data_IF_534113859415
#
_entry.id   IF_534113859415
#
_cell.length_a   1.000
_cell.length_b   1.000
_cell.length_c   1.000
_cell.angle_alpha   90.00
_cell.angle_beta   90.00
_cell.angle_gamma   90.00
#
_symmetry.space_group_name_H-M   'P 1'
#
loop_
_entity.id
_entity.type
_entity.pdbx_description
1 polymer ?
#
# COMPACT_ATOMS: atom_id res chain seq x y z
N UNK A 1 17.89 89.48 19.39
CA UNK A 1 16.57 88.96 19.61
C UNK A 1 15.56 89.22 18.34
N UNK A 2 14.96 88.40 17.51
CA UNK A 2 13.68 87.85 16.58
C UNK A 2 13.37 88.73 15.70
N UNK A 3 13.92 89.20 13.94
CA UNK A 3 13.66 87.82 13.23
C UNK A 3 12.31 88.78 12.50
N UNK A 4 12.74 88.97 11.27
CA UNK A 4 11.54 89.89 10.19
C UNK A 4 10.10 88.70 9.53
N UNK A 5 9.28 89.15 9.05
CA UNK A 5 8.37 88.39 8.76
C UNK A 5 7.97 89.31 7.50
N UNK A 6 8.36 88.84 6.07
CA UNK A 6 7.29 88.99 4.85
C UNK A 6 7.21 87.70 3.97
N UNK A 7 6.14 87.54 3.94
CA UNK A 7 5.09 86.63 2.80
C UNK A 7 5.29 87.24 1.71
N UNK A 8 4.70 86.76 0.54
CA UNK A 8 5.10 85.45 -0.36
C UNK A 8 4.94 85.76 -1.63
N UNK A 9 4.95 84.64 -2.85
CA UNK A 9 5.25 84.69 -3.62
C UNK A 9 4.87 83.50 -4.28
N UNK A 10 3.57 83.08 -5.65
CA UNK A 10 2.73 81.81 -6.14
C UNK A 10 4.04 81.33 -7.06
N UNK A 11 3.41 80.29 -7.71
CA UNK A 11 4.14 79.61 -8.33
C UNK A 11 4.19 79.21 -9.95
N UNK A 12 5.35 78.74 -10.33
CA UNK A 12 5.70 79.03 -11.85
C UNK A 12 6.49 77.86 -12.29
N UNK A 13 5.62 77.35 -13.52
CA UNK A 13 7.03 76.40 -14.55
C UNK A 13 7.22 74.91 -14.59
N UNK A 14 6.63 74.09 -14.76
CA UNK A 14 7.45 72.93 -15.74
C UNK A 14 8.04 72.59 -15.69
N UNK A 15 8.86 71.16 -16.00
CA UNK A 15 9.78 70.81 -16.18
C UNK A 15 9.43 68.74 -16.36
N UNK A 16 8.52 68.66 -17.03
CA UNK A 16 8.50 66.83 -17.75
C UNK A 16 10.10 66.63 -17.18
N UNK A 17 9.85 65.30 -16.39
CA UNK A 17 10.63 63.72 -17.22
C UNK A 17 10.30 62.99 -16.64
N UNK A 18 10.61 62.20 -17.86
CA UNK A 18 9.54 60.53 -17.87
C UNK A 18 11.31 59.51 -17.21
N UNK A 19 10.99 59.26 -16.25
CA UNK A 19 11.07 57.52 -16.51
C UNK A 19 10.40 56.41 -15.61
N UNK A 20 9.28 56.25 -16.31
CA UNK A 20 8.49 54.97 -15.95
C UNK A 20 9.44 53.73 -16.17
N UNK A 21 10.14 52.86 -14.93
CA UNK A 21 10.46 51.40 -14.87
C UNK A 21 9.77 51.27 -13.77
N UNK A 22 8.67 50.64 -13.84
CA UNK A 22 7.62 49.59 -14.24
C UNK A 22 8.30 48.20 -14.44
N UNK A 23 9.07 47.30 -13.76
CA UNK A 23 9.92 46.39 -14.00
C UNK A 23 8.35 45.43 -14.70
N UNK A 24 8.69 45.25 -15.78
CA UNK A 24 7.46 44.40 -16.44
C UNK A 24 7.71 43.11 -16.08
N UNK A 25 6.04 42.61 -15.40
CA UNK A 25 5.43 41.65 -14.96
C UNK A 25 6.12 40.65 -15.95
N UNK A 26 7.11 39.91 -16.60
CA UNK A 26 7.43 38.81 -17.58
C UNK A 26 8.18 38.21 -17.38
N UNK A 27 9.37 38.21 -16.34
CA UNK A 27 10.53 37.53 -16.07
C UNK A 27 10.21 36.39 -14.90
N UNK A 28 8.83 35.39 -14.55
CA UNK A 28 8.70 35.23 -13.80
C UNK A 28 8.03 33.44 -14.76
N UNK A 29 8.61 33.55 -16.00
CA UNK A 29 7.92 32.40 -16.44
C UNK A 29 8.65 31.27 -16.38
N UNK A 30 9.42 30.96 -15.29
CA UNK A 30 10.15 29.63 -15.03
C UNK A 30 10.32 28.86 -14.45
N UNK A 31 8.67 28.66 -13.55
CA UNK A 31 7.91 27.68 -12.68
C UNK A 31 8.23 26.71 -13.47
N UNK A 32 8.89 25.41 -13.34
CA UNK A 32 8.41 24.35 -14.37
C UNK A 32 7.34 23.63 -14.23
N UNK A 33 6.03 23.65 -15.44
CA UNK A 33 4.86 23.33 -15.14
C UNK A 33 4.68 21.84 -14.49
N UNK A 34 5.53 21.39 -14.77
CA UNK A 34 5.91 19.77 -13.90
C UNK A 34 6.00 19.84 -12.32
N UNK A 35 6.82 20.88 -11.43
CA UNK A 35 6.48 21.21 -10.67
C UNK A 35 5.06 21.79 -9.80
N UNK A 36 4.25 22.61 -10.39
CA UNK A 36 2.99 23.06 -10.18
C UNK A 36 2.04 21.89 -10.43
N UNK A 37 1.84 20.99 -11.37
CA UNK A 37 1.28 19.82 -11.60
C UNK A 37 1.64 18.74 -10.40
N UNK A 38 2.79 18.67 -9.87
CA UNK A 38 2.71 17.97 -8.91
C UNK A 38 2.33 18.29 -6.90
N UNK A 39 2.52 19.52 -7.26
CA UNK A 39 2.49 20.51 -5.88
C UNK A 39 0.49 20.12 -6.18
N UNK A 40 -0.90 20.42 -7.06
CA UNK A 40 -1.85 20.31 -7.04
C UNK A 40 -2.34 19.05 -6.94
N UNK A 41 -1.39 17.80 -7.06
CA UNK A 41 -1.84 16.67 -7.02
C UNK A 41 -1.86 16.42 -5.52
N UNK A 42 -0.72 17.04 -5.11
CA UNK A 42 -0.04 16.75 -3.46
C UNK A 42 -1.31 17.20 -2.71
N UNK A 43 -2.02 18.55 -3.27
CA UNK A 43 -2.84 19.27 -2.33
C UNK A 43 -4.43 18.50 -2.55
N UNK A 44 -4.81 17.98 -3.53
CA UNK A 44 -6.26 17.41 -3.67
C UNK A 44 -5.75 16.27 -2.84
N UNK A 45 -4.58 15.52 -2.58
CA UNK A 45 -4.25 14.19 -1.73
C UNK A 45 -4.48 14.53 -0.17
N UNK A 46 -4.36 15.90 -0.05
CA UNK A 46 -4.11 16.27 1.61
C UNK A 46 -5.59 16.46 1.79
N UNK A 47 -6.26 16.99 0.87
CA UNK A 47 -7.61 17.63 1.30
C UNK A 47 -8.23 16.34 1.38
N UNK A 48 -7.85 15.21 1.36
CA UNK A 48 -8.53 13.60 1.04
C UNK A 48 -8.57 13.38 2.55
N UNK A 49 -7.15 13.45 2.59
CA UNK A 49 -6.76 12.93 3.85
C UNK A 49 -7.37 13.78 5.48
N UNK A 50 -7.34 15.17 5.41
CA UNK A 50 -8.13 15.78 6.10
C UNK A 50 -9.55 15.56 6.63
N UNK A 51 -10.30 15.29 5.55
CA UNK A 51 -12.08 14.84 5.58
C UNK A 51 -12.07 13.98 5.94
N UNK A 52 -11.37 13.11 6.61
CA UNK A 52 -12.06 11.91 7.19
C UNK A 52 -10.84 11.36 8.47
N UNK A 53 -12.63 11.11 9.12
CA UNK A 53 -12.33 10.61 10.47
C UNK A 53 -11.45 9.64 10.72
N UNK A 54 -10.31 9.40 10.81
CA UNK A 54 -9.90 8.18 11.26
C UNK A 54 -9.78 7.14 12.30
N UNK A 55 -10.52 6.02 12.51
CA UNK A 55 -10.88 5.36 13.27
C UNK A 55 -10.10 4.90 14.12
N UNK A 56 -10.06 4.79 15.65
CA UNK A 56 -9.36 4.52 16.29
C UNK A 56 -8.43 3.05 16.29
N UNK A 57 -9.05 2.21 15.86
CA UNK A 57 -8.28 0.97 15.37
C UNK A 57 -7.71 0.98 14.50
N UNK A 58 -7.44 1.82 13.53
CA UNK A 58 -6.38 1.96 12.30
C UNK A 58 -4.77 1.51 12.68
N UNK A 59 -4.72 0.49 12.07
CA UNK A 59 -2.93 0.12 12.20
C UNK A 59 -3.15 -0.98 13.08
N UNK A 60 -4.03 -1.12 14.48
CA UNK A 60 -3.81 -2.00 16.03
C UNK A 60 -3.76 -3.34 15.30
N UNK A 61 -4.51 -3.76 13.93
CA UNK A 61 -4.95 -5.25 13.98
C UNK A 61 -3.45 -5.65 13.15
N UNK A 62 -2.93 -4.86 12.43
CA UNK A 62 -1.72 -5.09 11.72
C UNK A 62 -0.52 -5.40 12.63
N UNK A 63 -0.52 -4.06 13.94
CA UNK A 63 0.11 -4.22 14.93
C UNK A 63 0.90 -5.43 15.63
N UNK A 64 -0.77 -6.51 15.57
CA UNK A 64 -0.82 -7.31 16.54
C UNK A 64 -0.54 -8.23 15.72
N UNK A 65 -0.92 -8.17 14.16
CA UNK A 65 -0.48 -9.28 13.36
C UNK A 65 0.81 -9.47 13.07
N UNK A 66 1.40 -8.36 13.51
CA UNK A 66 3.02 -8.79 12.96
C UNK A 66 3.32 -9.81 13.44
N UNK A 67 4.01 -9.51 15.49
CA UNK A 67 4.95 -10.82 15.97
C UNK A 67 4.31 -11.97 15.77
N UNK A 68 2.67 -12.28 15.11
CA UNK A 68 2.09 -13.20 15.07
C UNK A 68 2.51 -13.89 13.85
N UNK A 69 2.69 -13.22 12.83
CA UNK A 69 3.14 -13.30 11.24
C UNK A 69 4.91 -13.73 11.77
N UNK A 70 5.56 -13.28 12.28
CA UNK A 70 6.77 -13.74 12.62
C UNK A 70 6.68 -15.09 13.37
N UNK A 71 6.11 -14.96 14.60
CA UNK A 71 6.64 -16.60 14.92
C UNK A 71 5.94 -17.64 14.35
N UNK A 72 4.71 -17.64 13.59
CA UNK A 72 4.29 -18.52 12.31
C UNK A 72 4.94 -19.10 11.11
N UNK A 73 5.73 -17.82 10.19
CA UNK A 73 6.02 -17.49 9.81
C UNK A 73 7.46 -18.20 10.11
N UNK A 74 8.41 -18.38 11.39
CA UNK A 74 9.44 -18.95 11.77
C UNK A 74 9.43 -20.59 12.03
N UNK A 75 8.15 -20.72 12.38
CA UNK A 75 7.70 -21.85 12.66
C UNK A 75 7.52 -22.77 11.65
N UNK A 76 6.73 -22.23 9.78
CA UNK A 76 6.68 -22.75 8.77
C UNK A 76 8.49 -22.91 8.87
N UNK A 77 9.05 -22.25 9.11
CA UNK A 77 10.32 -22.55 8.00
C UNK A 77 11.35 -24.01 9.13
N UNK A 78 10.80 -23.64 10.11
CA UNK A 78 11.45 -24.70 11.27
C UNK A 78 10.94 -26.44 10.67
N UNK A 79 9.88 -25.82 10.25
CA UNK A 79 9.16 -27.60 10.25
C UNK A 79 9.13 -28.00 8.68
N UNK A 80 9.45 -26.99 7.64
CA UNK A 80 9.44 -27.39 6.24
C UNK A 80 10.55 -28.32 5.86
N UNK A 81 10.27 -29.53 5.22
CA UNK A 81 11.10 -31.16 5.12
C UNK A 81 12.89 -30.75 4.06
N UNK A 82 12.55 -29.64 3.55
CA UNK A 82 13.63 -29.93 2.44
C UNK A 82 14.22 -28.37 2.61
N UNK A 83 15.26 -27.83 1.98
CA UNK A 83 15.76 -26.41 1.87
C UNK A 83 15.45 -25.81 0.48
N UNK A 84 14.28 -25.89 -0.17
CA UNK A 84 13.54 -25.35 -1.06
C UNK A 84 12.50 -24.90 -0.26
N UNK A 85 11.63 -25.72 0.65
CA UNK A 85 10.69 -25.51 0.93
C UNK A 85 10.78 -24.59 2.26
N UNK A 86 12.25 -24.61 2.89
CA UNK A 86 12.53 -23.90 4.31
C UNK A 86 13.04 -22.28 3.50
N UNK A 87 13.72 -22.57 2.23
CA UNK A 87 13.28 -21.26 1.51
C UNK A 87 11.93 -20.17 0.91
N UNK A 88 11.26 -21.17 0.52
CA UNK A 88 10.25 -20.65 -0.02
C UNK A 88 9.56 -20.37 1.50
N UNK A 89 9.38 -20.70 2.57
CA UNK A 89 8.63 -20.08 4.07
C UNK A 89 9.34 -19.24 4.45
N UNK A 90 10.62 -18.98 4.11
CA UNK A 90 11.13 -17.41 4.77
C UNK A 90 10.63 -16.37 3.49
N UNK A 91 10.70 -16.85 2.33
CA UNK A 91 10.30 -15.59 1.82
C UNK A 91 8.52 -15.25 1.78
N UNK A 92 7.32 -16.19 2.73
CA UNK A 92 6.34 -16.22 3.29
C UNK A 92 6.36 -15.26 4.54
N UNK A 93 7.15 -15.34 4.83
CA UNK A 93 7.28 -15.11 6.48
C UNK A 93 8.00 -13.48 6.50
N UNK A 94 9.00 -13.21 5.82
CA UNK A 94 9.42 -11.81 5.42
C UNK A 94 8.16 -11.06 4.95
N UNK A 95 7.56 -11.44 3.65
CA UNK A 95 7.08 -10.53 3.32
C UNK A 95 5.23 -10.24 3.92
N UNK A 96 4.65 -11.26 4.95
CA UNK A 96 3.75 -11.62 5.81
C UNK A 96 4.84 -10.11 6.67
N UNK A 97 5.45 -10.27 7.18
CA UNK A 97 6.56 -9.40 8.19
C UNK A 97 6.58 -7.93 7.40
N UNK A 98 6.39 -7.80 6.00
CA UNK A 98 6.77 -6.91 5.21
C UNK A 98 5.49 -6.00 5.35
N UNK A 99 4.75 -6.89 4.92
CA UNK A 99 2.91 -6.54 5.01
C UNK A 99 2.71 -5.83 6.38
N UNK A 100 2.62 -6.43 7.41
CA UNK A 100 1.73 -6.13 8.59
C UNK A 100 2.95 -4.84 9.37
N UNK A 101 3.75 -5.34 9.34
CA UNK A 101 4.87 -4.20 9.55
C UNK A 101 4.71 -2.64 8.92
N UNK A 102 5.11 -2.89 7.88
CA UNK A 102 4.97 -1.35 6.45
C UNK A 102 3.23 -1.10 7.17
N UNK A 103 2.23 -1.68 7.30
CA UNK A 103 0.82 -1.45 7.25
C UNK A 103 0.93 -0.26 8.66
N UNK A 104 1.02 -1.35 9.94
CA UNK A 104 1.41 -0.46 10.99
C UNK A 104 2.14 0.44 11.50
N UNK A 105 3.32 0.66 11.05
CA UNK A 105 3.88 2.23 10.81
C UNK A 105 3.11 2.92 9.96
N UNK A 106 2.77 2.49 9.32
CA UNK A 106 1.86 3.71 8.22
C UNK A 106 0.71 4.28 8.70
N UNK A 107 -0.10 3.28 9.81
CA UNK A 107 -1.25 3.71 10.31
C UNK A 107 -1.01 4.20 11.64
N UNK A 108 0.05 4.27 12.59
CA UNK A 108 0.20 4.68 13.87
C UNK A 108 1.01 6.02 13.92
N UNK A 109 2.00 5.74 13.34
CA UNK A 109 2.96 6.78 12.62
C UNK A 109 2.33 8.37 12.59
N UNK A 110 3.02 9.61 13.45
CA UNK A 110 2.62 10.76 13.22
C UNK A 110 3.55 11.40 12.71
N UNK A 111 3.77 10.75 10.56
CA UNK A 111 4.56 11.38 9.73
C UNK A 111 4.59 12.37 8.74
N UNK A 112 5.29 13.52 8.68
CA UNK A 112 5.37 14.57 7.59
C UNK A 112 4.71 14.04 6.18
N UNK A 113 4.36 14.66 5.55
CA UNK A 113 3.41 14.53 4.08
C UNK A 113 4.15 13.52 3.36
N UNK A 114 6.05 14.01 2.95
CA UNK A 114 6.59 13.06 2.17
C UNK A 114 6.57 11.52 2.94
N UNK A 115 7.32 11.24 4.06
CA UNK A 115 7.02 10.23 4.48
C UNK A 115 5.74 9.59 4.61
N UNK A 116 4.45 9.97 4.67
CA UNK A 116 3.68 9.85 4.75
C UNK A 116 3.04 8.36 3.66
N UNK A 117 3.57 9.92 2.98
CA UNK A 117 3.14 9.56 0.91
C UNK A 117 4.21 8.01 0.59
N UNK A 118 5.59 8.52 1.08
CA UNK A 118 6.13 6.85 0.70
C UNK A 118 5.64 5.26 1.44
N UNK A 119 5.36 5.80 2.93
CA UNK A 119 4.54 4.63 3.51
C UNK A 119 3.72 3.86 3.11
N UNK A 120 2.43 5.09 2.54
CA UNK A 120 1.19 4.18 2.22
C UNK A 120 1.62 3.38 0.55
N UNK A 121 2.51 4.45 -0.37
CA UNK A 121 3.05 3.18 -1.43
C UNK A 121 3.66 1.90 -1.04
N UNK A 122 4.52 1.46 -0.32
CA UNK A 122 5.00 0.76 0.18
C UNK A 122 3.77 -0.38 0.57
N UNK A 123 3.08 0.57 1.73
CA UNK A 123 1.84 -0.69 2.35
C UNK A 123 1.51 -1.44 1.08
N UNK A 124 0.55 -0.59 -0.32
CA UNK A 124 0.18 -1.03 -1.32
C UNK A 124 1.28 -1.95 -1.78
N UNK A 125 2.36 -1.67 -1.81
CA UNK A 125 3.12 -2.20 -3.05
C UNK A 125 3.12 -3.75 -2.21
N UNK A 126 3.04 -3.69 -0.79
CA UNK A 126 3.23 -5.28 -0.14
C UNK A 126 1.99 -6.01 -0.55
N UNK A 127 0.78 -5.71 -0.72
CA UNK A 127 -0.11 -6.49 -1.19
C UNK A 127 0.44 -7.67 -2.30
N UNK A 128 1.14 -6.86 -3.30
CA UNK A 128 1.86 -7.64 -4.57
C UNK A 128 2.98 -8.51 -3.91
N UNK A 129 3.54 -8.28 -2.91
CA UNK A 129 5.08 -8.97 -2.23
C UNK A 129 4.25 -9.84 -1.61
N UNK A 130 3.39 -9.85 -1.00
CA UNK A 130 2.79 -10.83 0.06
C UNK A 130 1.40 -12.54 -0.53
N UNK A 131 1.39 -11.46 -1.66
CA UNK A 131 0.67 -12.80 -2.68
C UNK A 131 1.66 -13.34 -3.07
N UNK A 132 2.49 -13.07 -3.87
CA UNK A 132 3.44 -13.93 -4.91
C UNK A 132 4.41 -14.78 -3.70
N UNK A 133 4.94 -14.40 -2.54
CA UNK A 133 5.07 -15.60 -1.16
C UNK A 133 4.50 -16.25 -0.51
N UNK A 134 2.84 -15.75 -0.84
CA UNK A 134 1.92 -16.93 -0.51
C UNK A 134 2.26 -18.01 -1.19
N UNK A 135 2.14 -17.75 -2.68
CA UNK A 135 2.03 -18.87 -3.47
C UNK A 135 3.26 -19.86 -3.67
N UNK A 136 4.52 -18.94 -3.23
CA UNK A 136 6.00 -19.33 -2.95
C UNK A 136 6.25 -20.99 -2.46
N UNK A 137 5.65 -20.75 -1.07
CA UNK A 137 6.07 -22.02 -0.55
C UNK A 137 4.82 -22.96 -0.86
N UNK A 138 3.41 -22.36 -1.42
CA UNK A 138 2.29 -23.15 -1.75
C UNK A 138 2.56 -24.34 -2.55
N UNK A 139 3.25 -23.62 -3.91
CA UNK A 139 3.42 -24.40 -4.86
C UNK A 139 4.91 -25.40 -4.69
N UNK A 140 6.13 -24.87 -3.78
CA UNK A 140 7.20 -25.91 -3.75
C UNK A 140 6.25 -27.08 -2.76
N UNK A 141 5.90 -26.99 -1.96
CA UNK A 141 5.02 -27.90 -0.89
C UNK A 141 3.81 -28.96 -1.66
N UNK A 142 3.24 -28.25 -2.67
CA UNK A 142 2.18 -28.85 -3.36
C UNK A 142 1.77 -29.72 -5.17
N UNK A 143 2.75 -28.56 -5.92
CA UNK A 143 2.84 -28.85 -6.86
C UNK A 143 4.03 -29.63 -7.29
N UNK A 144 3.92 -30.16 -8.82
CA UNK A 144 5.27 -30.44 -9.22
C UNK A 144 6.15 -29.18 -10.30
N UNK A 145 7.63 -29.75 -10.11
CA UNK A 145 8.19 -28.92 -10.47
C UNK A 145 8.26 -27.57 -11.31
N UNK A 146 7.74 -28.08 -12.52
CA UNK A 146 7.27 -27.52 -13.65
C UNK A 146 6.01 -26.67 -13.63
N UNK A 147 4.95 -26.99 -12.90
CA UNK A 147 3.96 -26.24 -12.37
C UNK A 147 4.33 -24.92 -11.38
N UNK A 148 5.29 -25.34 -10.54
CA UNK A 148 6.13 -24.67 -9.84
C UNK A 148 6.95 -23.43 -10.36
N UNK A 149 7.47 -23.88 -11.17
CA UNK A 149 8.15 -22.37 -12.09
C UNK A 149 7.72 -21.71 -12.44
N UNK A 150 6.54 -22.42 -13.51
CA UNK A 150 5.62 -21.69 -14.19
C UNK A 150 4.36 -20.39 -13.16
N UNK A 151 4.30 -21.09 -12.83
CA UNK A 151 3.30 -20.31 -11.52
C UNK A 151 4.27 -19.07 -10.72
N UNK A 152 5.70 -19.31 -10.06
CA UNK A 152 5.99 -18.56 -9.41
C UNK A 152 6.97 -17.63 -10.28
N UNK A 153 7.23 -17.75 -11.93
CA UNK A 153 7.73 -16.75 -12.91
C UNK A 153 6.72 -15.69 -13.30
N UNK A 154 5.25 -16.53 -13.27
CA UNK A 154 4.03 -15.34 -14.04
C UNK A 154 4.01 -14.47 -12.87
N UNK A 155 4.13 -14.82 -11.22
CA UNK A 155 3.76 -14.69 -10.19
C UNK A 155 4.50 -13.16 -9.81
N UNK A 156 6.05 -13.35 -9.29
CA UNK A 156 6.60 -12.98 -9.48
C UNK A 156 7.08 -11.48 -10.09
N UNK A 157 7.55 -11.99 -11.83
CA UNK A 157 6.79 -10.86 -12.76
C UNK A 157 6.20 -10.03 -12.57
N UNK A 158 4.50 -10.42 -12.45
CA UNK A 158 3.43 -9.76 -12.38
C UNK A 158 3.94 -8.65 -10.59
N UNK A 159 4.45 -9.39 -9.79
CA UNK A 159 4.31 -8.70 -8.23
C UNK A 159 5.33 -7.64 -8.84
N UNK A 160 6.81 -7.80 -8.93
CA UNK A 160 7.94 -6.94 -9.27
C UNK A 160 6.73 -6.04 -10.10
N UNK A 161 6.35 -6.06 -11.86
CA UNK A 161 5.71 -4.83 -12.06
C UNK A 161 4.56 -4.25 -11.29
N UNK A 162 3.71 -4.92 -10.79
CA UNK A 162 3.10 -4.24 -9.74
C UNK A 162 3.17 -3.50 -8.81
N UNK A 163 4.45 -3.68 -8.09
CA UNK A 163 4.75 -2.97 -6.98
C UNK A 163 5.79 -2.06 -7.24
N UNK A 164 6.38 -1.84 -8.39
CA UNK A 164 7.29 -0.86 -9.32
C UNK A 164 5.91 0.09 -9.83
N UNK A 165 4.89 -0.32 -9.84
CA UNK A 165 3.79 0.59 -11.01
C UNK A 165 3.00 1.12 -9.62
N UNK A 166 3.19 0.82 -8.80
CA UNK A 166 2.42 1.14 -7.21
C UNK A 166 3.06 2.75 -6.83
N UNK A 167 4.44 1.71 -6.87
CA UNK A 167 5.61 2.79 -6.57
C UNK A 167 6.17 4.13 -7.14
N UNK A 168 6.13 4.24 -8.47
CA UNK A 168 6.38 5.55 -9.47
C UNK A 168 5.26 5.87 -10.00
N UNK A 169 4.07 5.04 -10.09
CA UNK A 169 2.74 5.70 -10.69
C UNK A 169 2.11 6.53 -9.28
N UNK A 170 1.61 7.57 -8.82
CA UNK A 170 1.16 7.88 -7.91
C UNK A 170 -0.57 8.98 -7.86
N UNK A 171 -0.83 9.16 -9.39
CA UNK A 171 -1.76 10.09 -9.38
C UNK A 171 -3.07 8.46 -9.86
N UNK A 172 -3.12 7.03 -9.87
CA UNK A 172 -3.98 6.34 -10.48
C UNK A 172 -4.81 5.95 -9.87
N UNK A 173 -5.90 5.99 -10.33
CA UNK A 173 -7.20 5.87 -9.25
C UNK A 173 -7.17 4.67 -8.35
N UNK A 174 -7.71 4.42 -7.02
CA UNK A 174 -7.92 3.01 -5.99
C UNK A 174 -8.59 2.44 -7.06
N UNK A 175 -10.03 2.47 -7.58
CA UNK A 175 -10.68 1.48 -8.09
C UNK A 175 -10.08 0.33 -9.27
N UNK A 176 -8.95 1.46 -9.82
CA UNK A 176 -8.14 0.62 -10.80
C UNK A 176 -7.47 -0.90 -10.14
N UNK A 177 -6.61 -0.59 -8.94
CA UNK A 177 -5.88 -1.64 -8.15
C UNK A 177 -6.80 -2.50 -7.41
N UNK A 178 -8.23 -2.35 -6.89
CA UNK A 178 -8.90 -3.41 -6.05
C UNK A 178 -8.91 -4.62 -7.13
N UNK A 179 -9.24 -4.00 -8.34
CA UNK A 179 -9.62 -5.26 -9.32
C UNK A 179 -8.20 -6.31 -9.71
N UNK A 180 -7.17 -5.34 -10.01
CA UNK A 180 -5.54 -6.15 -10.51
C UNK A 180 -5.16 -6.82 -9.23
N UNK A 181 -5.45 -6.30 -8.31
CA UNK A 181 -5.24 -7.27 -6.26
C UNK A 181 -6.20 -8.31 -6.66
N UNK A 182 -7.36 -8.52 -6.63
CA UNK A 182 -8.27 -9.75 -7.01
C UNK A 182 -8.21 -10.67 -7.95
N UNK A 183 -7.66 -9.90 -9.37
CA UNK A 183 -7.35 -10.73 -10.13
C UNK A 183 -5.73 -11.12 -10.03
N UNK A 184 -4.68 -11.01 -9.50
CA UNK A 184 -3.40 -11.17 -9.45
C UNK A 184 -3.69 -12.31 -8.01
N UNK A 185 -4.85 -11.83 -6.58
CA UNK A 185 -4.68 -13.38 -5.67
C UNK A 185 -5.62 -14.61 -6.34
N UNK A 186 -6.35 -14.31 -7.02
CA UNK A 186 -7.00 -15.54 -7.93
C UNK A 186 -6.18 -16.42 -8.84
N UNK A 187 -5.09 -15.67 -9.44
CA UNK A 187 -4.39 -16.43 -10.71
C UNK A 187 -4.16 -17.71 -9.99
N UNK A 188 -3.83 -18.59 -8.72
CA UNK A 188 -3.72 -19.62 -8.25
C UNK A 188 -4.99 -20.36 -8.54
N UNK A 189 -5.89 -19.82 -8.62
CA UNK A 189 -7.61 -21.01 -9.05
C UNK A 189 -7.47 -22.15 -10.06
N UNK A 190 -6.81 -21.95 -10.24
CA UNK A 190 -6.33 -23.04 -11.72
C UNK A 190 -5.23 -24.26 -10.96
N UNK A 191 -4.59 -23.64 -10.36
CA UNK A 191 -4.32 -24.76 -9.32
C UNK A 191 -4.98 -25.42 -7.90
N UNK A 192 -6.24 -25.52 -7.99
CA UNK A 192 -7.17 -25.49 -6.90
C UNK A 192 -7.06 -26.80 -6.79
N UNK A 193 -7.68 -27.48 -8.05
CA UNK A 193 -7.94 -29.49 -8.31
C UNK A 193 -6.36 -29.91 -7.56
N UNK A 194 -5.02 -29.41 -8.11
CA UNK A 194 -3.45 -29.95 -7.60
C UNK A 194 -3.79 -30.16 -6.42
N UNK A 195 -4.00 -28.71 -5.46
CA UNK A 195 -3.97 -28.53 -4.10
C UNK A 195 -4.71 -29.33 -3.74
N UNK A 196 -6.27 -29.75 -4.09
CA UNK A 196 -7.19 -30.02 -3.34
C UNK A 196 -6.55 -32.27 -2.64
N UNK A 197 -5.95 -32.48 -4.55
CA UNK A 197 -5.66 -33.60 -4.61
C UNK A 197 -4.11 -34.31 -3.71
N UNK A 198 -3.29 -32.88 -3.29
CA UNK A 198 -2.13 -33.32 -2.68
C UNK A 198 -3.27 -33.37 -0.78
N UNK A 199 -4.15 -32.43 -0.38
CA UNK A 199 -4.48 -32.52 1.17
C UNK A 199 -5.71 -31.72 0.65
N UNK A 200 -6.28 -32.56 1.11
CA UNK A 200 -8.24 -31.66 1.07
C UNK A 200 -8.00 -30.43 1.89
N UNK A 201 -7.33 -30.46 3.22
CA UNK A 201 -7.62 -29.70 3.96
C UNK A 201 -6.35 -28.35 4.03
N UNK A 202 -5.61 -28.49 3.25
CA UNK A 202 -5.00 -27.61 2.36
C UNK A 202 -5.95 -26.85 1.25
N UNK A 203 -6.10 -27.36 0.95
CA UNK A 203 -7.21 -27.03 -0.55
C UNK A 203 -8.72 -26.07 0.58
N UNK A 204 -9.00 -26.14 1.69
CA UNK A 204 -10.03 -25.45 2.07
C UNK A 204 -9.56 -24.47 2.84
N UNK A 205 -8.18 -24.46 3.44
CA UNK A 205 -7.66 -23.09 4.14
C UNK A 205 -7.28 -22.49 2.36
N UNK A 206 -6.81 -23.22 1.68
CA UNK A 206 -6.65 -21.58 0.59
C UNK A 206 -7.46 -21.15 -0.03
N UNK A 207 -8.78 -22.04 -0.22
CA UNK A 207 -9.95 -21.11 -0.86
C UNK A 207 -10.66 -20.92 0.57
N UNK A 208 -10.89 -21.03 2.08
CA UNK A 208 -11.68 -20.36 2.88
C UNK A 208 -10.43 -18.63 3.02
N UNK A 209 -9.16 -18.65 2.69
CA UNK A 209 -8.38 -17.64 2.72
C UNK A 209 -8.19 -16.63 1.72
N UNK A 210 -8.72 -17.00 0.71
CA UNK A 210 -9.11 -16.11 -0.61
C UNK A 210 -10.18 -15.89 -0.44
N UNK A 211 -11.46 -16.31 -0.30
CA UNK A 211 -12.66 -16.02 -0.04
C UNK A 211 -12.26 -14.84 1.10
N UNK A 212 -11.63 -14.81 2.50
CA UNK A 212 -11.74 -13.67 2.98
C UNK A 212 -10.51 -12.50 2.13
N UNK A 213 -9.89 -12.36 1.29
CA UNK A 213 -9.25 -11.57 0.61
C UNK A 213 -9.95 -10.74 -0.15
N UNK A 214 -10.95 -11.91 -0.96
CA UNK A 214 -11.91 -11.15 -1.70
C UNK A 214 -12.70 -10.36 -1.27
N UNK A 215 -14.27 -11.36 -0.08
CA UNK A 215 -14.21 -10.49 0.33
C UNK A 215 -14.03 -9.18 0.90
N UNK A 216 -12.73 -8.95 1.71
CA UNK A 216 -12.37 -7.63 2.14
C UNK A 216 -12.01 -6.82 1.36
N UNK A 217 -11.41 -7.23 -0.17
CA UNK A 217 -11.10 -6.48 -1.08
C UNK A 217 -12.67 -5.57 -1.27
N UNK A 218 -13.70 -6.45 -1.73
CA UNK A 218 -14.88 -5.99 -2.12
C UNK A 218 -15.66 -4.73 -1.03
N UNK A 219 -15.61 -5.04 0.09
CA UNK A 219 -15.69 -3.83 1.32
C UNK A 219 -14.74 -2.78 1.20
N UNK A 220 -13.63 -2.76 1.03
CA UNK A 220 -12.77 -1.78 1.06
C UNK A 220 -13.02 -1.04 -0.37
N UNK A 221 -13.40 -1.73 -1.53
CA UNK A 221 -13.69 -1.11 -2.84
C UNK A 221 -14.88 -0.19 -2.84
N UNK A 222 -16.50 -0.75 -1.91
CA UNK A 222 -17.42 -0.02 -1.80
C UNK A 222 -17.74 0.86 -0.49
N UNK A 223 -16.54 0.55 0.17
CA UNK A 223 -16.46 1.57 1.47
C UNK A 223 -17.41 1.38 2.52
N UNK A 224 -17.96 0.04 2.35
CA UNK A 224 -19.30 -0.01 3.54
C UNK A 224 -19.42 -1.89 4.15
N UNK A 225 -19.57 -2.15 4.81
CA UNK A 225 -20.32 -1.18 6.24
C UNK A 225 -19.27 -0.68 6.75
N UNK A 226 -19.52 0.29 7.80
CA UNK A 226 -19.14 0.99 8.69
C UNK A 226 -19.74 0.93 9.89
N UNK A 227 -19.42 -0.04 10.71
CA UNK A 227 -20.33 -0.41 12.20
C UNK A 227 -19.89 0.70 13.26
N UNK A 228 -18.85 1.21 13.35
CA UNK A 228 -18.81 2.16 13.77
C UNK A 228 -17.64 3.29 13.30
N UNK A 229 -18.26 4.58 12.97
CA UNK A 229 -17.16 5.46 12.22
C UNK A 229 -15.94 5.92 13.15
N UNK A 230 -16.04 6.04 14.22
CA UNK A 230 -15.71 6.04 15.15
C UNK A 230 -14.15 5.09 15.32
N UNK A 231 -14.43 3.82 15.77
CA UNK A 231 -13.99 2.78 16.42
C UNK A 231 -13.71 1.45 14.64
N UNK A 232 -14.23 1.38 14.57
CA UNK A 232 -14.92 0.21 12.82
C UNK A 232 -15.30 0.95 12.03
N UNK A 233 -14.46 1.21 11.06
CA UNK A 233 -14.87 1.45 9.43
C UNK A 233 -14.41 0.44 8.54
N UNK A 234 -15.00 0.47 7.27
CA UNK A 234 -14.74 -0.84 5.99
C UNK A 234 -13.25 -1.16 6.18
N UNK A 235 -12.00 -0.14 6.01
CA UNK A 235 -10.89 -0.72 6.20
C UNK A 235 -10.56 -1.08 7.43
N UNK A 236 -10.54 -1.48 8.43
CA UNK A 236 -10.29 -1.88 9.80
C UNK A 236 -10.91 -3.58 9.28
N UNK A 237 -12.15 -3.48 8.68
CA UNK A 237 -12.67 -5.06 8.14
C UNK A 237 -12.04 -5.59 7.10
N UNK A 238 -11.46 -4.44 6.72
CA UNK A 238 -10.72 -5.06 5.53
C UNK A 238 -9.33 -5.54 6.04
N UNK A 239 -8.74 -5.29 6.90
CA UNK A 239 -7.76 -5.45 8.16
C UNK A 239 -8.02 -7.20 8.52
N UNK A 240 -8.87 -7.08 9.09
CA UNK A 240 -9.26 -8.19 10.06
C UNK A 240 -9.56 -9.16 8.41
N UNK A 241 -10.35 -9.44 8.04
CA UNK A 241 -10.19 -10.08 6.69
C UNK A 241 -8.80 -10.77 5.92
N UNK A 242 -8.31 -9.73 6.10
CA UNK A 242 -6.25 -9.83 5.62
C UNK A 242 -5.47 -10.69 6.67
N UNK A 243 -6.22 -10.30 7.59
CA UNK A 243 -5.20 -11.40 8.86
C UNK A 243 -6.14 -12.58 8.95
N UNK A 244 -7.56 -12.43 8.52
CA UNK A 244 -8.14 -13.66 8.61
C UNK A 244 -7.44 -14.70 7.80
N UNK A 245 -7.39 -14.04 6.34
CA UNK A 245 -7.40 -14.79 5.13
C UNK A 245 -5.54 -15.11 4.78
N UNK A 246 -4.61 -14.02 5.73
CA UNK A 246 -3.29 -14.80 5.81
C UNK A 246 -3.25 -15.72 7.24
N UNK A 247 -3.75 -16.08 7.91
CA UNK A 247 -3.60 -17.54 9.09
C UNK A 247 -4.17 -18.28 8.10
N UNK A 248 -5.61 -18.47 7.15
CA UNK A 248 -5.77 -19.69 6.66
C UNK A 248 -4.53 -19.83 5.81
N UNK A 249 -4.24 -19.52 5.16
CA UNK A 249 -2.93 -19.67 4.22
C UNK A 249 -1.89 -20.10 5.02
N UNK A 250 -1.12 -19.73 6.05
CA UNK A 250 -0.47 -19.64 7.04
C UNK A 250 -0.75 -20.92 7.69
N UNK A 251 -1.53 -21.54 8.18
CA UNK A 251 -2.41 -22.81 8.17
C UNK A 251 -2.48 -23.94 7.17
N UNK A 252 -2.67 -23.75 5.84
CA UNK A 252 -2.87 -24.44 5.19
C UNK A 252 -1.20 -24.93 4.76
N UNK A 253 -0.03 -23.83 4.83
CA UNK A 253 1.49 -24.16 4.64
C UNK A 253 1.78 -25.11 5.97
N UNK A 254 1.57 -24.50 7.12
CA UNK A 254 2.01 -25.92 7.95
C UNK A 254 1.06 -27.21 7.94
N UNK A 255 0.10 -26.92 7.65
CA UNK A 255 -0.45 -28.54 6.95
C UNK A 255 0.23 -29.12 5.63
N UNK A 256 0.30 -28.59 4.91
CA UNK A 256 1.07 -28.59 4.03
C UNK A 256 2.68 -29.42 4.30
N UNK A 257 2.89 -28.42 4.76
CA UNK A 257 4.72 -28.65 5.49
C UNK A 257 4.75 -29.92 6.27
N UNK A 258 3.84 -29.91 7.27
CA UNK A 258 3.67 -31.49 7.86
C UNK A 258 3.47 -32.63 7.00
N UNK A 259 2.64 -32.38 6.40
CA UNK A 259 2.50 -33.78 5.65
C UNK A 259 3.03 -34.27 4.42
N UNK A 260 4.37 -33.43 4.53
CA UNK A 260 5.28 -34.11 3.05
C UNK A 260 6.82 -34.65 3.87
N UNK A 261 6.36 -35.31 4.82
CA UNK A 261 7.56 -36.02 5.85
C UNK A 261 6.70 -37.77 5.48
#
# INVERSE_FOLDING_TARGET
>A
MNAPVTEPSSPGSEGQRSVDSTPSAESRSGYPVHIARRRSALRRELDKLAGQVKPKLRGWFHAAAFPLAMVGGLALVIISPTIESRIAAAIFAITGMLLFGTSAVYHRGRWRTRARLILRRLDHANIFLITAGTYTPLAVLTLRTDQTILLLSVLWGAAILGAAFRTIFTTAPRWLFVPIYVGFGVAGVGYIPQIWASNPAVGILVVAGGVCYVVGAVIYGIKKPNPSPKWLGFHEIFHILTIAGYGCHLAALLVAAVAAY
#
